data_IF_821022443614
#
_entry.id   IF_821022443614
#
_cell.length_a   1.000
_cell.length_b   1.000
_cell.length_c   1.000
_cell.angle_alpha   90.00
_cell.angle_beta   90.00
_cell.angle_gamma   90.00
#
_symmetry.space_group_name_H-M   'P 1'
#
loop_
_entity.id
_entity.type
_entity.pdbx_description
1 polymer ?
#
# COMPACT_ATOMS: atom_id res chain seq x y z
N UNK A 1 -1.04 2.84 22.48
CA UNK A 1 0.36 3.41 22.54
C UNK A 1 0.38 3.12 20.92
N UNK A 2 1.41 3.25 19.97
CA UNK A 2 1.44 3.31 18.49
C UNK A 2 2.44 2.28 17.87
N UNK A 3 2.40 1.57 16.98
CA UNK A 3 3.10 0.40 16.42
C UNK A 3 4.98 1.48 16.57
N UNK A 4 5.50 0.37 16.72
CA UNK A 4 7.00 0.89 16.40
C UNK A 4 7.58 0.96 15.03
N UNK A 5 7.82 2.43 14.43
CA UNK A 5 8.29 2.51 13.02
C UNK A 5 9.60 2.31 12.96
N UNK A 6 10.78 2.12 12.59
CA UNK A 6 12.35 2.45 12.86
C UNK A 6 13.16 2.20 11.34
N UNK A 7 13.68 3.10 11.16
CA UNK A 7 15.24 3.39 10.34
C UNK A 7 16.18 3.34 11.50
N UNK A 8 16.79 1.96 11.33
CA UNK A 8 18.61 2.43 11.99
C UNK A 8 19.29 2.49 11.13
N UNK A 9 20.18 3.06 11.70
CA UNK A 9 21.74 3.95 11.25
C UNK A 9 22.67 3.31 10.43
N UNK A 10 22.44 1.84 10.94
CA UNK A 10 23.21 0.71 10.50
C UNK A 10 22.79 0.47 8.93
N UNK A 11 21.70 0.90 8.18
CA UNK A 11 21.60 0.67 6.90
C UNK A 11 20.87 1.77 6.65
N UNK A 12 20.81 2.18 5.02
CA UNK A 12 20.17 3.56 4.42
C UNK A 12 18.84 4.01 4.62
N UNK A 13 18.76 4.72 5.06
CA UNK A 13 17.11 5.41 5.01
C UNK A 13 16.42 5.38 4.05
N UNK A 14 15.52 4.75 3.80
CA UNK A 14 14.45 5.33 2.74
C UNK A 14 13.29 6.23 2.39
N UNK A 15 13.14 6.67 1.48
CA UNK A 15 12.28 7.72 1.20
C UNK A 15 10.97 7.71 1.61
N UNK A 16 10.36 6.59 1.37
CA UNK A 16 9.20 6.11 0.91
C UNK A 16 8.67 5.18 1.61
N UNK A 17 9.36 4.42 3.02
CA UNK A 17 8.77 3.59 4.38
C UNK A 17 9.73 3.62 5.05
N UNK A 18 9.10 2.31 6.18
CA UNK A 18 10.15 2.26 7.25
C UNK A 18 11.09 0.89 7.12
N UNK A 19 11.87 0.91 7.33
CA UNK A 19 12.88 -0.20 6.76
C UNK A 19 12.38 -1.73 7.93
N UNK A 20 11.47 -1.02 8.83
CA UNK A 20 10.83 -2.08 9.72
C UNK A 20 9.70 -1.89 10.87
N UNK A 21 8.43 -2.30 10.95
CA UNK A 21 7.69 -1.74 11.67
C UNK A 21 7.18 -2.80 12.67
N UNK A 22 7.38 -2.48 13.83
CA UNK A 22 7.26 -3.53 14.99
C UNK A 22 5.48 -3.32 15.52
N UNK A 23 4.71 -4.49 15.15
CA UNK A 23 3.37 -4.40 15.86
C UNK A 23 3.46 -4.77 17.11
N UNK A 24 2.61 -3.76 18.29
CA UNK A 24 2.36 -4.34 19.31
C UNK A 24 1.58 -5.53 19.98
N UNK A 25 2.52 -5.90 20.93
CA UNK A 25 1.93 -7.08 21.75
C UNK A 25 0.11 -7.53 21.85
N UNK A 26 -0.73 -8.07 21.47
CA UNK A 26 -1.93 -7.79 21.37
C UNK A 26 -2.48 -7.13 20.28
N UNK A 27 -1.98 -7.08 19.30
CA UNK A 27 -3.06 -6.65 18.28
C UNK A 27 -3.73 -7.74 17.32
N UNK A 28 -5.28 -7.03 17.04
CA UNK A 28 -5.92 -7.43 15.98
C UNK A 28 -5.23 -7.33 14.40
N UNK A 29 -5.07 -8.32 13.35
CA UNK A 29 -4.54 -8.17 12.16
C UNK A 29 -5.40 -8.09 11.23
N UNK A 30 -5.36 -7.93 10.41
CA UNK A 30 -6.18 -7.71 8.79
C UNK A 30 -5.15 -7.62 7.67
N UNK A 31 -5.25 -8.73 6.82
CA UNK A 31 -5.15 -9.11 5.90
C UNK A 31 -5.61 -8.61 4.54
N UNK A 32 -5.21 -7.72 4.09
CA UNK A 32 -6.24 -7.38 2.77
C UNK A 32 -5.56 -7.74 1.53
N UNK A 33 -6.54 -8.50 0.97
CA UNK A 33 -6.27 -8.51 -0.14
C UNK A 33 -5.97 -8.00 -1.54
N UNK A 34 -4.84 -7.99 -2.86
CA UNK A 34 -4.70 -7.17 -3.38
C UNK A 34 -5.48 -6.51 -3.85
N UNK A 35 -5.51 -5.04 -4.12
CA UNK A 35 -6.36 -3.90 -4.88
C UNK A 35 -5.76 -3.01 -5.98
N UNK A 36 -6.75 -3.52 -7.12
CA UNK A 36 -6.35 -3.22 -8.28
C UNK A 36 -6.76 -1.34 -8.64
N UNK A 37 -6.79 -0.85 -9.51
CA UNK A 37 -7.26 0.20 -10.57
C UNK A 37 -8.60 -0.11 -10.36
N UNK A 38 -9.26 -0.93 -10.28
CA UNK A 38 -10.70 -1.02 -10.70
C UNK A 38 -11.91 -0.55 -9.96
N UNK A 39 -12.75 0.25 -10.63
CA UNK A 39 -14.10 0.80 -9.60
C UNK A 39 -15.13 0.08 -9.00
N UNK A 40 -16.29 0.15 -8.78
CA UNK A 40 -17.01 -0.50 -8.40
C UNK A 40 -18.13 -1.24 -9.52
N UNK A 41 -17.98 -0.03 -10.09
CA UNK A 41 -18.88 -0.72 -11.70
C UNK A 41 -18.34 -1.52 -12.19
N UNK A 42 -16.55 -1.46 -12.26
CA UNK A 42 -16.10 -2.78 -12.66
C UNK A 42 -14.57 -2.01 -13.78
N UNK A 43 -15.34 -0.50 -13.95
CA UNK A 43 -14.58 0.28 -15.14
C UNK A 43 -13.47 0.56 -14.76
N UNK A 44 -12.18 0.44 -15.85
CA UNK A 44 -10.89 0.39 -15.57
C UNK A 44 -10.43 1.72 -16.01
N UNK A 45 -9.98 2.52 -15.26
CA UNK A 45 -9.64 3.72 -16.03
C UNK A 45 -7.89 3.74 -16.38
N UNK A 46 -7.92 4.26 -17.92
CA UNK A 46 -6.41 4.63 -18.41
C UNK A 46 -5.29 5.21 -17.28
N UNK A 47 -3.85 4.88 -17.65
CA UNK A 47 -3.14 5.61 -17.04
C UNK A 47 -2.80 5.27 -15.48
N UNK A 48 -1.45 5.17 -15.02
CA UNK A 48 -1.42 4.60 -13.62
C UNK A 48 -1.73 5.88 -12.92
N UNK A 49 -1.72 7.09 -13.26
CA UNK A 49 -1.91 7.68 -11.75
C UNK A 49 -3.75 7.38 -11.25
N UNK A 50 -4.34 7.84 -12.62
CA UNK A 50 -6.12 7.45 -12.03
C UNK A 50 -5.87 5.65 -11.47
N UNK A 51 -5.45 4.73 -12.11
CA UNK A 51 -5.33 2.98 -11.62
C UNK A 51 -5.12 3.46 -9.96
N UNK A 52 -3.89 3.72 -9.86
CA UNK A 52 -3.02 4.21 -8.58
C UNK A 52 -4.09 4.63 -7.82
N UNK A 53 -4.66 5.55 -7.66
CA UNK A 53 -6.13 6.60 -6.98
C UNK A 53 -6.90 5.40 -6.64
N UNK A 54 -7.34 4.88 -7.62
CA UNK A 54 -8.71 3.65 -7.63
C UNK A 54 -7.55 2.56 -5.95
N UNK A 55 -6.48 2.05 -6.79
CA UNK A 55 -6.10 0.72 -6.00
C UNK A 55 -6.32 1.12 -4.51
N UNK A 56 -5.99 2.53 -4.27
CA UNK A 56 -5.61 2.88 -2.67
C UNK A 56 -6.49 3.13 -2.01
N UNK A 57 -7.64 3.64 -2.83
CA UNK A 57 -8.76 3.88 -2.50
C UNK A 57 -9.55 2.68 -1.81
N UNK A 58 -9.84 1.80 -2.77
CA UNK A 58 -10.41 0.63 -2.73
C UNK A 58 -9.70 -0.17 -1.02
N UNK A 59 -8.25 -0.07 -0.85
CA UNK A 59 -7.46 -0.06 0.21
C UNK A 59 -7.61 0.47 1.26
N UNK A 60 -8.11 1.48 1.22
CA UNK A 60 -8.90 2.09 2.30
C UNK A 60 -10.55 2.22 2.49
N UNK A 61 -11.13 1.69 1.87
CA UNK A 61 -12.35 1.37 1.82
C UNK A 61 -12.47 -0.16 2.62
N UNK A 62 -11.72 -0.74 1.92
CA UNK A 62 -11.60 -2.79 2.91
C UNK A 62 -11.10 -1.88 4.18
N UNK A 63 -9.76 -1.59 4.27
CA UNK A 63 -9.55 -1.36 5.84
C UNK A 63 -10.72 -0.63 6.60
N UNK A 64 -11.29 0.14 5.94
CA UNK A 64 -12.49 1.00 7.03
C UNK A 64 -13.55 -0.09 7.49
N UNK A 65 -13.97 -0.89 6.39
CA UNK A 65 -14.84 -1.68 6.81
C UNK A 65 -14.76 -2.67 7.89
N UNK A 66 -13.46 -3.10 8.10
CA UNK A 66 -12.93 -3.56 9.31
C UNK A 66 -12.45 -2.72 10.44
N UNK A 67 -12.75 -1.69 10.19
CA UNK A 67 -12.08 -0.77 11.85
C UNK A 67 -10.81 -0.79 11.66
N UNK A 68 -10.22 -0.23 10.51
CA UNK A 68 -8.53 -0.49 10.50
C UNK A 68 -8.95 0.99 9.34
N UNK A 69 -7.76 1.96 9.42
CA UNK A 69 -7.29 3.36 9.16
C UNK A 69 -5.90 3.05 8.24
N UNK A 70 -5.29 3.48 7.83
CA UNK A 70 -4.47 3.97 7.26
C UNK A 70 -2.90 3.55 7.99
N UNK A 71 -3.19 4.47 9.91
CA UNK A 71 -2.28 4.34 10.54
C UNK A 71 -1.74 3.11 11.13
N UNK A 72 -2.95 1.90 10.88
CA UNK A 72 -2.87 0.75 11.17
C UNK A 72 -2.12 -0.19 10.54
N UNK A 73 -1.55 0.31 8.93
CA UNK A 73 -1.00 -0.69 8.11
C UNK A 73 0.45 -0.85 8.25
N UNK A 74 0.91 -1.88 8.52
CA UNK A 74 2.08 -2.38 9.18
C UNK A 74 3.18 -2.57 8.07
N UNK A 75 2.72 -3.51 6.89
CA UNK A 75 3.35 -3.94 5.62
C UNK A 75 2.22 -3.68 4.81
N UNK A 76 3.14 -3.30 3.63
CA UNK A 76 2.76 -3.42 2.01
C UNK A 76 3.42 -4.10 1.10
N UNK A 77 3.11 -3.89 -0.19
CA UNK A 77 3.57 -5.02 -1.35
C UNK A 77 2.73 -3.57 -2.34
N UNK A 78 3.42 -3.57 -3.26
CA UNK A 78 2.89 -2.87 -4.64
C UNK A 78 3.72 -3.45 -6.08
N UNK A 79 3.18 -3.55 -6.78
CA UNK A 79 3.36 -4.46 -7.96
C UNK A 79 3.02 -3.75 -9.33
N UNK A 80 4.05 -3.09 -10.38
CA UNK A 80 3.90 -2.44 -11.22
C UNK A 80 4.14 -3.48 -12.22
N UNK A 81 3.35 -3.22 -13.29
CA UNK A 81 3.61 -3.78 -14.56
C UNK A 81 4.71 -3.04 -15.79
N UNK A 82 5.25 -1.71 -15.42
CA UNK A 82 5.46 -0.96 -16.33
C UNK A 82 6.71 -0.41 -15.65
N UNK A 83 7.55 0.64 -16.41
CA UNK A 83 8.58 1.29 -15.32
C UNK A 83 8.67 2.31 -15.77
N UNK A 84 7.93 2.63 -16.93
CA UNK A 84 7.70 4.39 -17.09
C UNK A 84 6.31 4.74 -16.29
N UNK A 85 5.91 3.57 -15.56
CA UNK A 85 4.72 4.36 -14.70
C UNK A 85 5.00 4.42 -13.27
N UNK A 86 6.03 3.97 -13.11
CA UNK A 86 6.88 4.37 -11.68
C UNK A 86 6.51 5.73 -10.54
N UNK A 87 6.93 6.86 -11.90
CA UNK A 87 6.75 7.92 -11.15
C UNK A 87 5.28 8.69 -11.13
N UNK A 88 4.54 8.50 -11.91
CA UNK A 88 2.62 8.13 -11.56
C UNK A 88 3.09 7.65 -10.31
N UNK A 89 2.79 6.37 -10.18
CA UNK A 89 2.31 5.82 -9.20
C UNK A 89 3.46 6.39 -8.00
N UNK A 90 4.13 7.10 -7.63
CA UNK A 90 5.12 7.55 -6.80
C UNK A 90 4.37 8.68 -6.15
N UNK A 91 4.09 9.34 -7.21
CA UNK A 91 3.30 10.98 -6.89
C UNK A 91 2.11 10.49 -6.25
N UNK A 92 1.05 9.27 -6.49
CA UNK A 92 0.02 9.09 -6.12
C UNK A 92 0.28 8.75 -4.78
N UNK A 93 1.18 7.72 -4.44
CA UNK A 93 1.08 6.75 -3.10
C UNK A 93 2.00 7.97 -2.20
N UNK A 94 2.44 8.91 -2.72
CA UNK A 94 3.39 10.07 -1.70
C UNK A 94 2.16 10.74 -0.92
N UNK A 95 1.29 10.89 -1.45
CA UNK A 95 -0.20 11.76 -0.92
C UNK A 95 -1.65 10.86 0.11
N UNK A 96 -1.22 9.11 -0.06
CA UNK A 96 -1.60 8.46 0.70
C UNK A 96 -0.67 8.02 2.38
N UNK A 97 0.13 8.23 2.37
CA UNK A 97 0.82 8.38 4.11
C UNK A 97 1.57 9.21 4.16
N UNK A 98 0.89 9.66 5.42
CA UNK A 98 1.46 10.78 6.54
C UNK A 98 3.15 10.37 7.22
N UNK A 99 3.03 10.68 8.52
CA UNK A 99 4.50 10.42 9.17
C UNK A 99 5.08 8.73 9.14
N UNK A 100 3.91 8.12 9.68
CA UNK A 100 4.39 6.70 10.05
C UNK A 100 3.67 5.64 8.53
N UNK A 101 4.93 5.51 7.66
CA UNK A 101 4.99 4.64 6.20
C UNK A 101 5.39 3.64 6.85
N UNK A 102 4.47 2.31 6.16
CA UNK A 102 4.37 1.10 6.48
C UNK A 102 5.84 0.13 5.91
N UNK A 103 6.07 -0.85 6.56
CA UNK A 103 6.95 -1.36 5.45
C UNK A 103 6.63 -1.77 4.45
N UNK A 104 8.12 -1.47 3.03
CA UNK A 104 7.11 -1.99 1.93
C UNK A 104 8.07 -2.80 1.03
N UNK A 105 7.93 -3.58 0.14
CA UNK A 105 8.13 -4.23 -1.23
C UNK A 105 7.38 -3.57 -2.32
N UNK A 106 8.70 -3.16 -3.22
CA UNK A 106 7.80 -2.44 -4.89
C UNK A 106 8.60 -3.64 -5.56
N UNK A 107 7.78 -4.05 -6.40
CA UNK A 107 8.34 -4.71 -7.80
C UNK A 107 7.63 -4.22 -9.19
N UNK A 108 8.19 -4.75 -9.89
CA UNK A 108 7.98 -4.57 -11.37
C UNK A 108 7.99 -6.16 -11.58
N UNK A 109 6.56 -6.48 -12.05
CA UNK A 109 6.26 -7.60 -12.60
C UNK A 109 5.91 -7.66 -14.11
N UNK A 110 5.98 -8.83 -14.38
CA UNK A 110 5.31 -8.96 -16.06
C UNK A 110 4.00 -9.28 -16.27
N UNK A 111 3.35 -8.88 -15.36
CA UNK A 111 1.80 -9.07 -15.80
C UNK A 111 0.74 -9.09 -14.24
N UNK A 112 -0.43 -8.64 -14.03
CA UNK A 112 -1.50 -8.46 -13.14
C UNK A 112 -2.40 -9.81 -13.81
N UNK A 113 -3.78 -10.12 -12.45
CA UNK A 113 -4.65 -10.96 -13.60
C UNK A 113 -5.35 -10.07 -14.34
N UNK A 114 -5.68 -9.05 -14.86
CA UNK A 114 -5.68 -8.74 -16.25
C UNK A 114 -4.88 -7.90 -16.85
N UNK A 115 -4.66 -7.89 -17.94
CA UNK A 115 -3.52 -7.10 -19.09
C UNK A 115 -3.96 -5.22 -19.04
N UNK A 116 -4.90 -5.36 -18.32
CA UNK A 116 -5.49 -4.08 -18.12
C UNK A 116 -5.23 -2.97 -17.12
N UNK A 117 -4.65 -3.92 -15.78
CA UNK A 117 -4.15 -3.23 -14.55
C UNK A 117 -2.67 -2.95 -14.89
N UNK A 118 -2.36 -1.93 -14.36
CA UNK A 118 -0.57 -1.52 -14.40
C UNK A 118 -0.78 -1.47 -13.09
N UNK A 119 -1.36 -1.08 -12.04
CA UNK A 119 -0.86 -1.52 -10.50
C UNK A 119 -1.77 -2.70 -9.74
N UNK A 120 -1.07 -3.24 -8.64
CA UNK A 120 -2.20 -3.89 -7.44
C UNK A 120 -1.71 -3.33 -6.18
N UNK A 121 -2.07 -3.25 -5.03
CA UNK A 121 -1.09 -3.06 -3.91
C UNK A 121 -2.09 -4.00 -2.84
N UNK A 122 -1.20 -4.52 -1.94
CA UNK A 122 -1.81 -5.52 -1.02
C UNK A 122 -1.32 -4.77 0.49
N UNK A 123 -1.93 -5.04 1.52
CA UNK A 123 -1.27 -4.87 3.04
C UNK A 123 -1.59 -5.44 3.71
N UNK A 124 -1.15 -5.44 5.28
CA UNK A 124 -1.28 -6.13 6.23
C UNK A 124 -1.32 -4.77 7.36
N UNK A 125 -2.50 -4.80 8.02
CA UNK A 125 -2.75 -3.86 9.10
C UNK A 125 -2.94 -4.74 10.63
N UNK A 126 -2.59 -4.00 11.62
CA UNK A 126 -2.61 -4.64 13.06
C UNK A 126 -2.99 -3.33 13.66
N UNK A 127 -4.16 -3.44 14.64
CA UNK A 127 -4.59 -2.61 15.36
C UNK A 127 -4.97 -3.16 17.04
N UNK A 128 -4.87 -2.46 17.97
CA UNK A 128 -5.68 -2.84 19.11
C UNK A 128 -6.89 -2.97 19.28
N UNK A 129 -7.42 -3.58 19.71
CA UNK A 129 -8.82 -3.41 20.13
C UNK A 129 -9.27 -2.30 20.98
#
# INVERSE_FOLDING_TARGET
>A
MAHKFTNPDSVTTPLNYHQSVEAEPGCRYLFVAGQTGIALDGSIPDGIEAQAELAFGNMQKVLAESGFGLEDVVFMKSFLTRREDRDGYQKVRASVWGTNKPASTFLLVSGLARPQFLVEVECIAAKKD
#
